data_IF_555952508668
#
_entry.id   IF_555952508668
#
_cell.length_a   1.000
_cell.length_b   1.000
_cell.length_c   1.000
_cell.angle_alpha   90.00
_cell.angle_beta   90.00
_cell.angle_gamma   90.00
#
_symmetry.space_group_name_H-M   'P 1'
#
loop_
_entity.id
_entity.type
_entity.pdbx_description
1 polymer ?
#
# COMPACT_ATOMS: atom_id res chain seq x y z
N UNK A 1 -8.34 -0.06 10.53
CA UNK A 1 -7.32 -1.68 9.94
C UNK A 1 -6.24 -1.20 10.52
N UNK A 2 -5.60 -1.59 11.22
CA UNK A 2 -4.12 -1.97 11.86
C UNK A 2 -3.22 -1.92 11.26
N UNK A 3 -1.82 -1.98 11.33
CA UNK A 3 -0.90 -2.45 10.58
C UNK A 3 -0.74 -4.09 10.44
N UNK A 4 -0.93 -4.43 11.48
CA UNK A 4 -1.16 -6.11 11.33
C UNK A 4 -1.79 -6.54 10.51
N UNK A 5 -3.35 -5.91 10.29
CA UNK A 5 -4.64 -6.35 9.68
C UNK A 5 -4.04 -6.57 7.94
N UNK A 6 -2.98 -5.48 7.90
CA UNK A 6 -2.54 -5.24 6.42
C UNK A 6 -1.71 -6.45 6.33
N UNK A 7 -0.93 -6.54 7.53
CA UNK A 7 0.21 -7.55 7.62
C UNK A 7 -0.64 -9.25 6.69
N UNK A 8 -1.09 -9.33 7.36
CA UNK A 8 -1.78 -10.57 7.62
C UNK A 8 -2.87 -10.57 6.50
N UNK A 9 -3.05 -9.45 5.37
CA UNK A 9 -3.77 -9.82 4.29
C UNK A 9 -2.59 -9.91 3.60
N UNK A 10 -0.88 -9.27 3.28
CA UNK A 10 -0.34 -9.26 2.44
C UNK A 10 0.56 -11.16 2.64
N UNK A 11 0.37 -11.52 3.64
CA UNK A 11 0.98 -12.71 3.88
C UNK A 11 -0.17 -13.45 3.71
N UNK A 12 -1.32 -13.59 3.68
CA UNK A 12 -2.53 -14.10 2.86
C UNK A 12 -1.92 -14.44 0.94
N UNK A 13 -1.69 -12.81 0.63
CA UNK A 13 -1.55 -12.81 -0.87
C UNK A 13 -0.52 -13.41 -1.37
N UNK A 14 0.57 -13.19 -0.62
CA UNK A 14 2.02 -13.96 -0.76
C UNK A 14 2.16 -15.74 -0.69
N UNK A 15 1.01 -16.20 -0.09
CA UNK A 15 1.08 -17.60 0.33
C UNK A 15 1.83 -17.80 1.64
N UNK A 16 1.86 -16.50 2.59
CA UNK A 16 2.80 -16.86 3.59
C UNK A 16 1.91 -17.43 5.19
N UNK A 17 1.00 -18.32 5.41
CA UNK A 17 0.14 -18.04 6.23
C UNK A 17 0.46 -18.89 7.23
N UNK A 18 2.11 -19.39 7.45
CA UNK A 18 2.52 -19.66 8.56
C UNK A 18 2.77 -18.27 9.65
N UNK A 19 2.84 -17.08 9.10
CA UNK A 19 3.07 -15.66 9.41
C UNK A 19 2.01 -15.24 9.88
N UNK A 20 0.51 -15.24 9.47
CA UNK A 20 -0.66 -15.02 10.14
C UNK A 20 -0.49 -14.99 11.36
N UNK A 21 -0.64 -13.89 11.95
CA UNK A 21 -0.59 -13.97 13.55
C UNK A 21 0.32 -14.13 14.45
N UNK A 22 1.24 -14.35 13.65
CA UNK A 22 2.57 -14.23 14.16
C UNK A 22 3.40 -12.59 14.38
N UNK A 23 2.57 -11.70 15.95
CA UNK A 23 3.14 -10.27 15.58
C UNK A 23 4.56 -10.41 16.24
N UNK A 24 5.15 -10.96 16.58
CA UNK A 24 6.74 -10.65 17.37
C UNK A 24 7.73 -11.32 16.50
N UNK A 25 7.05 -11.65 15.37
CA UNK A 25 8.37 -12.08 14.30
C UNK A 25 9.06 -10.78 13.69
N UNK A 26 10.60 -11.15 13.49
CA UNK A 26 11.26 -10.39 13.05
C UNK A 26 10.46 -9.53 11.48
N UNK A 27 9.51 -10.43 11.08
CA UNK A 27 9.50 -10.67 9.64
C UNK A 27 8.43 -8.63 9.69
N UNK A 28 7.95 -8.66 10.87
CA UNK A 28 6.93 -7.33 11.12
C UNK A 28 7.94 -6.60 10.95
N UNK A 29 9.04 -6.72 11.99
CA UNK A 29 9.50 -5.21 11.87
C UNK A 29 10.24 -4.60 10.81
N UNK A 30 10.51 -5.71 9.56
CA UNK A 30 10.46 -5.61 8.06
C UNK A 30 9.46 -4.51 7.09
N UNK A 31 8.19 -5.11 7.62
CA UNK A 31 6.73 -5.35 7.38
C UNK A 31 6.35 -3.95 7.16
N UNK A 32 7.19 -3.44 8.82
CA UNK A 32 7.01 -1.64 9.37
C UNK A 32 7.62 -0.94 8.51
N UNK A 33 8.52 -0.88 7.81
CA UNK A 33 9.62 -0.55 7.44
C UNK A 33 8.88 -0.66 5.68
N UNK A 34 8.54 -1.50 5.06
CA UNK A 34 7.81 -1.44 4.22
C UNK A 34 6.50 -0.27 3.78
N UNK A 35 5.80 -1.02 5.05
CA UNK A 35 4.46 -0.38 5.08
C UNK A 35 4.61 1.42 5.06
N UNK A 36 5.62 1.76 5.70
CA UNK A 36 5.59 3.33 6.01
C UNK A 36 6.25 3.66 4.77
N UNK A 37 6.96 3.04 4.24
CA UNK A 37 7.52 3.48 2.37
C UNK A 37 6.03 3.87 1.63
N UNK A 38 5.59 2.67 1.71
CA UNK A 38 4.22 2.87 0.39
C UNK A 38 3.93 3.77 1.36
N UNK A 39 3.04 4.18 2.42
CA UNK A 39 2.18 5.16 3.14
C UNK A 39 2.53 6.70 2.58
N UNK A 40 4.50 6.92 2.47
CA UNK A 40 5.01 8.01 2.16
C UNK A 40 4.68 8.10 0.68
N UNK A 41 5.01 7.53 0.03
CA UNK A 41 4.48 7.54 -1.27
C UNK A 41 2.86 8.03 -1.75
N UNK A 42 2.18 7.09 -1.01
CA UNK A 42 0.32 7.99 -1.35
C UNK A 42 0.38 9.01 -0.35
N UNK A 43 1.08 9.46 0.38
CA UNK A 43 0.73 10.96 0.87
C UNK A 43 -0.08 10.19 2.75
N UNK A 44 0.22 9.02 2.70
CA UNK A 44 -0.59 8.47 3.87
C UNK A 44 0.16 8.77 5.29
N UNK A 45 -0.03 9.24 6.78
CA UNK A 45 0.73 8.70 7.83
C UNK A 45 1.39 7.58 8.10
N UNK A 46 2.82 7.95 8.40
CA UNK A 46 3.21 6.37 8.79
C UNK A 46 2.97 5.94 10.06
N UNK A 47 2.96 4.84 9.95
CA UNK A 47 2.64 4.17 11.67
C UNK A 47 3.89 4.05 12.18
N UNK A 48 3.70 4.55 13.54
CA UNK A 48 4.84 3.50 14.75
C UNK A 48 5.05 2.25 14.71
N UNK A 49 3.95 2.07 14.43
CA UNK A 49 4.40 0.32 15.03
C UNK A 49 2.88 -0.30 14.17
N UNK A 50 2.81 -1.79 14.13
CA UNK A 50 1.78 -2.29 13.64
C UNK A 50 0.42 -2.57 14.87
N UNK A 51 0.46 -2.14 15.70
CA UNK A 51 -0.66 -1.99 16.43
C UNK A 51 -1.53 -0.67 16.10
N UNK A 52 -1.01 0.02 15.43
CA UNK A 52 -1.60 1.87 15.33
C UNK A 52 -2.66 1.33 14.24
N UNK A 53 -3.58 1.98 14.39
CA UNK A 53 -4.83 2.07 13.36
C UNK A 53 -4.55 3.33 12.43
N UNK A 54 -4.46 2.91 11.04
CA UNK A 54 -3.58 3.58 9.74
C UNK A 54 -5.36 4.10 9.35
N UNK A 55 -5.12 5.40 9.34
CA UNK A 55 -6.03 6.02 8.90
C UNK A 55 -5.76 5.75 7.58
N UNK A 56 -6.87 5.64 6.26
CA UNK A 56 -6.88 5.84 4.86
C UNK A 56 -7.85 5.91 4.44
N UNK A 57 -8.18 6.35 3.07
CA UNK A 57 -9.41 6.33 2.46
C UNK A 57 -9.61 5.01 1.57
N UNK A 58 -10.74 4.65 1.11
CA UNK A 58 -11.19 3.22 0.41
C UNK A 58 -10.27 3.59 -0.70
N UNK A 59 -10.10 4.40 -1.58
CA UNK A 59 -9.12 4.48 -2.94
C UNK A 59 -7.73 4.27 -2.47
N UNK A 60 -7.55 4.57 -1.11
CA UNK A 60 -5.93 4.23 -1.11
C UNK A 60 -5.84 2.51 -0.35
N UNK A 61 -6.88 2.37 0.21
CA UNK A 61 -6.58 0.64 0.57
C UNK A 61 -5.89 -0.25 0.06
N UNK A 62 -6.09 -0.44 -1.41
CA UNK A 62 -5.96 -1.51 -2.34
C UNK A 62 -4.09 -0.78 -3.10
N UNK A 63 -4.31 0.44 -3.15
CA UNK A 63 -2.59 0.89 -3.09
C UNK A 63 -1.93 0.24 -2.23
N UNK A 64 -2.30 0.57 -1.12
CA UNK A 64 -1.39 0.20 0.02
C UNK A 64 -1.38 -1.39 0.20
N UNK A 65 -2.04 -2.26 0.58
CA UNK A 65 -2.09 -3.59 0.38
C UNK A 65 -0.94 -3.96 -0.47
N UNK A 66 -1.18 -3.59 -1.86
CA UNK A 66 -0.95 -4.02 -3.29
C UNK A 66 0.77 -3.69 -3.27
N UNK A 67 0.91 -2.15 -2.88
CA UNK A 67 2.10 -1.74 -2.48
C UNK A 67 3.80 -2.49 -1.52
N UNK A 68 2.76 -2.75 -0.55
CA UNK A 68 3.40 -3.40 0.88
C UNK A 68 3.48 -4.96 0.24
N UNK A 69 2.57 -5.41 -0.59
CA UNK A 69 3.32 -6.94 -0.80
C UNK A 69 4.23 -6.74 -2.06
N UNK A 70 4.05 -5.69 -2.86
CA UNK A 70 5.36 -5.65 -3.42
C UNK A 70 6.42 -5.71 -2.75
N UNK A 71 6.74 -5.41 -2.10
CA UNK A 71 8.26 -4.60 -1.25
C UNK A 71 8.40 -5.89 -0.62
N UNK A 72 7.33 -6.61 0.21
CA UNK A 72 7.39 -7.89 1.25
C UNK A 72 7.90 -9.32 0.14
N UNK A 73 7.17 -8.62 -0.92
CA UNK A 73 7.84 -10.25 -1.77
C UNK A 73 8.99 -9.96 -2.29
N UNK A 74 9.60 -9.12 -2.35
CA UNK A 74 11.10 -8.73 -2.35
C UNK A 74 11.98 -9.12 -1.65
N UNK A 75 11.81 -9.04 -0.26
CA UNK A 75 12.08 -9.70 1.15
C UNK A 75 11.91 -11.51 1.16
N UNK A 76 11.25 -11.97 0.75
CA UNK A 76 10.79 -13.37 0.80
C UNK A 76 11.51 -13.71 -0.49
N UNK A 77 12.16 -13.08 -1.20
CA UNK A 77 12.58 -13.55 -2.66
C UNK A 77 12.12 -13.87 -3.71
N UNK A 78 10.26 -13.57 -4.02
CA UNK A 78 9.69 -14.33 -4.59
C UNK A 78 9.71 -13.64 -5.73
N UNK A 79 10.24 -13.19 -7.03
CA UNK A 79 10.36 -12.75 -8.02
C UNK A 79 8.76 -12.28 -8.55
N UNK A 80 8.57 -13.42 -8.86
CA UNK A 80 6.96 -13.65 -9.30
C UNK A 80 5.95 -12.77 -8.89
N UNK A 81 6.24 -12.84 -8.14
CA UNK A 81 4.86 -12.19 -6.56
C UNK A 81 5.69 -10.59 -7.07
N UNK A 82 6.80 -10.60 -6.62
CA UNK A 82 7.08 -8.78 -6.80
C UNK A 82 6.24 -8.00 -7.94
N UNK A 83 6.83 -9.10 -9.11
CA UNK A 83 6.53 -8.89 -10.74
C UNK A 83 5.06 -8.50 -10.65
N UNK A 84 4.06 -9.13 -10.25
CA UNK A 84 2.74 -8.89 -10.10
C UNK A 84 2.15 -7.53 -9.37
N UNK A 85 2.53 -7.48 -8.55
CA UNK A 85 1.92 -6.71 -6.88
C UNK A 85 2.77 -5.36 -7.36
N UNK A 86 4.14 -5.23 -8.30
CA UNK A 86 4.40 -4.37 -8.78
C UNK A 86 3.55 -3.55 -10.24
N UNK A 87 2.84 -4.21 -10.81
CA UNK A 87 2.22 -3.97 -11.88
C UNK A 87 0.57 -3.45 -11.15
N UNK A 88 0.08 -4.17 -10.27
CA UNK A 88 -1.10 -3.69 -9.61
C UNK A 88 -0.95 -2.42 -8.41
N UNK A 89 0.26 -2.38 -7.95
CA UNK A 89 0.49 -1.10 -7.32
C UNK A 89 0.47 0.24 -7.89
N UNK A 90 1.67 -0.02 -9.43
CA UNK A 90 1.35 1.35 -10.11
C UNK A 90 -0.41 1.43 -10.17
N UNK A 91 -1.40 0.33 -11.29
CA UNK A 91 -2.21 0.77 -11.48
C UNK A 91 -3.13 1.30 -10.43
N UNK A 92 -2.69 0.78 -8.74
CA UNK A 92 -4.11 1.58 -8.05
C UNK A 92 -3.55 2.54 -7.26
N UNK A 93 -2.18 2.74 -7.76
CA UNK A 93 -1.41 4.18 -6.77
C UNK A 93 -2.23 4.80 -8.01
N UNK A 94 -2.14 4.77 -9.43
CA UNK A 94 -2.35 6.06 -10.69
C UNK A 94 -4.09 6.31 -9.98
N UNK A 95 -4.58 5.42 -9.56
CA UNK A 95 -5.85 5.76 -9.28
C UNK A 95 -6.42 6.44 -8.15
N UNK A 96 -5.28 6.04 -6.79
CA UNK A 96 -5.49 6.70 -6.16
C UNK A 96 -4.83 8.10 -6.15
N UNK A 97 -3.79 8.78 -6.54
CA UNK A 97 -3.34 10.13 -6.71
C UNK A 97 -4.46 10.84 -7.69
N UNK A 98 -5.12 10.08 -9.13
CA UNK A 98 -5.71 10.96 -10.28
C UNK A 98 -7.32 10.79 -9.47
N UNK A 99 -7.94 10.17 -7.86
CA UNK A 99 -8.94 10.82 -7.72
C UNK A 99 -8.76 12.10 -6.34
N UNK A 100 -7.39 12.25 -5.99
CA UNK A 100 -6.98 13.55 -5.81
C UNK A 100 -6.83 14.64 -6.55
N UNK A 101 -6.52 14.22 -7.82
CA UNK A 101 -6.66 15.52 -8.65
C UNK A 101 -7.41 15.91 -9.32
N UNK A 102 -8.28 14.96 -9.68
CA UNK A 102 -9.52 15.37 -9.96
C UNK A 102 -10.50 15.97 -9.63
N UNK A 103 -10.56 16.60 -8.59
CA UNK A 103 -10.97 18.14 -7.84
C UNK A 103 -10.56 19.19 -8.66
N UNK A 104 -9.41 19.39 -8.78
CA UNK A 104 -8.99 20.48 -9.56
C UNK A 104 -9.56 20.88 -10.67
N UNK A 105 -9.67 19.46 -11.66
CA UNK A 105 -10.25 19.93 -12.78
C UNK A 105 -11.02 20.20 -13.06
N UNK A 106 -11.83 20.31 -12.26
CA UNK A 106 -13.06 20.62 -12.57
C UNK A 106 -13.18 22.10 -12.80
N UNK A 107 -12.62 21.92 -13.17
CA UNK A 107 -11.98 22.89 -14.12
C UNK A 107 -12.13 23.29 -14.55
N UNK A 108 -12.26 23.03 -14.59
CA UNK A 108 -12.05 23.66 -15.44
C UNK A 108 -11.41 23.99 -16.29
N UNK A 109 -11.36 24.13 -16.27
CA UNK A 109 -10.42 24.47 -16.70
C UNK A 109 -10.46 24.15 -17.09
N UNK A 110 -11.01 24.86 -17.23
CA UNK A 110 -10.55 25.19 -18.16
C UNK A 110 -9.91 25.09 -18.54
N UNK A 111 -10.18 25.04 -18.47
CA UNK A 111 -9.32 25.36 -18.73
C UNK A 111 -8.88 25.34 -19.30
N UNK A 112 -9.06 25.19 -19.18
CA UNK A 112 -8.78 25.72 -20.29
C UNK A 112 -8.47 25.46 -20.72
N UNK A 113 -8.83 25.80 -20.28
CA UNK A 113 -8.16 25.48 -21.04
C UNK A 113 -8.45 25.61 -21.58
N UNK A 114 -8.24 25.81 -21.22
CA UNK A 114 -8.11 25.84 -21.57
C UNK A 114 -8.59 25.82 -21.98
N UNK A 115 -8.36 25.88 -21.82
CA UNK A 115 -8.84 25.95 -21.81
C UNK A 115 -8.42 25.86 -22.55
#
# INVERSE_FOLDING_TARGET
MTGYDIFDRVCGLLGCHDLIGHKESGKCAVFLNMLNQICADLGIREAENLSQKIIIKDTQTEALIYGSAMLFSVTLRDAGCAKIYTELYNSKRAKALSKTDTRQDILPSPSIGGM
#
